data_IF_159219505106
#
_entry.id   IF_159219505106
#
_cell.length_a   1.000
_cell.length_b   1.000
_cell.length_c   1.000
_cell.angle_alpha   90.00
_cell.angle_beta   90.00
_cell.angle_gamma   90.00
#
_symmetry.space_group_name_H-M   'P 1'
#
loop_
_entity.id
_entity.type
_entity.pdbx_description
1 polymer ?
#
# COMPACT_ATOMS: atom_id res chain seq x y z
N UNK A 1 -19.45 -26.47 15.89
CA UNK A 1 -18.64 -26.56 17.59
C UNK A 1 -17.87 -24.76 16.52
N UNK A 2 -18.33 -24.08 17.72
CA UNK A 2 -17.48 -22.61 17.93
C UNK A 2 -15.83 -23.13 17.49
N UNK A 3 -15.56 -22.16 16.76
CA UNK A 3 -14.01 -22.47 16.12
C UNK A 3 -13.11 -22.58 17.86
N UNK A 4 -12.64 -22.74 18.31
CA UNK A 4 -12.01 -22.44 19.81
C UNK A 4 -10.61 -21.66 19.43
N UNK A 5 -10.69 -20.75 18.19
CA UNK A 5 -9.60 -20.35 18.20
C UNK A 5 -9.64 -18.37 17.22
N UNK A 6 -8.95 -17.35 17.80
CA UNK A 6 -9.14 -16.20 17.58
C UNK A 6 -9.35 -16.01 15.95
N UNK A 7 -9.89 -15.19 15.24
CA UNK A 7 -10.56 -15.04 14.28
C UNK A 7 -9.72 -13.67 13.36
N UNK A 8 -9.52 -13.49 12.76
CA UNK A 8 -9.18 -12.03 11.58
C UNK A 8 -10.32 -11.85 10.51
N UNK A 9 -10.45 -10.45 10.18
CA UNK A 9 -11.45 -10.08 9.22
C UNK A 9 -11.23 -9.28 8.63
N UNK A 10 -10.00 -9.42 7.62
CA UNK A 10 -9.54 -8.26 6.61
C UNK A 10 -10.88 -7.62 5.58
N UNK A 11 -10.85 -5.49 6.30
CA UNK A 11 -11.21 -5.30 4.68
C UNK A 11 -10.14 -4.02 4.26
N UNK A 12 -10.91 -3.24 3.47
CA UNK A 12 -9.94 -1.95 2.89
C UNK A 12 -10.11 -1.03 3.22
N UNK A 13 -11.70 -0.89 3.57
CA UNK A 13 -11.84 0.62 4.56
C UNK A 13 -12.25 0.60 5.72
N UNK A 14 -11.89 2.01 6.34
CA UNK A 14 -11.98 2.39 7.60
C UNK A 14 -13.50 1.76 8.01
N UNK A 15 -14.29 2.51 7.33
CA UNK A 15 -15.86 2.76 7.40
C UNK A 15 -16.16 1.09 7.75
N UNK A 16 -16.30 0.50 6.45
CA UNK A 16 -16.38 -1.11 6.58
C UNK A 16 -15.74 -1.77 7.42
N UNK A 17 -14.51 -1.69 8.14
CA UNK A 17 -13.80 -2.12 9.37
C UNK A 17 -14.54 -1.60 10.48
N UNK A 18 -15.60 -1.06 10.92
CA UNK A 18 -15.91 -0.25 12.10
C UNK A 18 -17.50 -1.07 11.69
N UNK A 19 -18.21 -0.71 10.54
CA UNK A 19 -19.65 -1.44 10.37
C UNK A 19 -19.86 -3.00 10.57
N UNK A 20 -18.72 -3.54 10.10
CA UNK A 20 -18.71 -5.09 10.11
C UNK A 20 -18.40 -5.57 11.81
N UNK A 21 -17.80 -4.77 12.48
CA UNK A 21 -17.04 -5.28 14.15
C UNK A 21 -18.86 -5.06 14.53
N UNK A 22 -19.32 -4.19 14.47
CA UNK A 22 -20.89 -3.64 14.65
C UNK A 22 -21.98 -4.81 14.38
N UNK A 23 -21.74 -5.28 13.32
CA UNK A 23 -22.83 -6.41 12.98
C UNK A 23 -22.27 -7.30 13.68
N UNK A 24 -21.42 -7.64 13.69
CA UNK A 24 -20.73 -9.03 14.25
C UNK A 24 -20.98 -8.83 15.33
N UNK A 25 -20.88 -7.86 16.27
CA UNK A 25 -22.15 -7.87 18.06
C UNK A 25 -22.83 -7.78 17.85
N UNK A 26 -23.72 -7.35 16.73
CA UNK A 26 -25.43 -7.64 16.79
C UNK A 26 -25.57 -8.91 17.00
N UNK A 27 -24.75 -9.67 16.00
CA UNK A 27 -25.26 -11.11 16.03
C UNK A 27 -24.25 -11.93 17.36
N UNK A 28 -24.07 -11.44 18.68
CA UNK A 28 -23.50 -11.94 19.78
C UNK A 28 -22.05 -12.65 19.66
N UNK A 29 -21.28 -12.06 18.52
CA UNK A 29 -19.71 -12.12 18.41
C UNK A 29 -18.72 -11.19 19.14
N UNK A 30 -18.02 -11.47 19.81
CA UNK A 30 -17.30 -10.74 20.48
C UNK A 30 -16.44 -10.01 19.95
N UNK A 31 -16.43 -9.20 18.79
CA UNK A 31 -15.85 -8.28 17.59
C UNK A 31 -15.42 -6.97 17.71
N UNK A 32 -13.93 -6.63 17.12
CA UNK A 32 -13.22 -5.26 17.68
C UNK A 32 -12.72 -4.83 16.26
N UNK A 33 -13.02 -3.48 16.15
CA UNK A 33 -12.52 -2.90 15.17
C UNK A 33 -11.07 -2.43 15.19
N UNK A 34 -10.06 -2.59 13.93
CA UNK A 34 -8.93 -2.20 14.01
C UNK A 34 -8.57 -1.12 12.89
N UNK A 35 -7.74 -0.42 12.60
CA UNK A 35 -7.73 0.88 11.41
C UNK A 35 -6.81 1.93 12.03
N UNK A 36 -5.91 2.38 10.78
CA UNK A 36 -4.78 3.04 11.01
C UNK A 36 -5.50 4.57 11.18
N UNK A 37 -6.78 4.95 11.44
CA UNK A 37 -7.44 6.16 11.68
C UNK A 37 -7.73 6.53 13.09
N UNK A 38 -7.13 5.32 13.89
CA UNK A 38 -7.70 4.66 15.46
C UNK A 38 -6.55 5.88 16.35
N UNK A 39 -6.34 6.56 17.28
CA UNK A 39 -5.82 6.90 18.19
C UNK A 39 -4.99 5.53 18.50
N UNK A 40 -3.57 5.87 18.82
CA UNK A 40 -2.74 5.08 19.42
C UNK A 40 -3.58 3.87 20.57
N UNK A 41 -3.96 5.14 21.54
CA UNK A 41 -4.58 4.30 22.76
C UNK A 41 -6.29 3.34 22.26
N UNK A 42 -6.71 4.02 21.39
CA UNK A 42 -8.17 3.01 21.02
C UNK A 42 -7.05 1.56 20.27
N UNK A 43 -5.95 1.72 19.42
CA UNK A 43 -5.60 0.58 18.72
C UNK A 43 -4.81 -0.41 19.96
N UNK A 44 -4.24 0.56 20.99
CA UNK A 44 -3.45 -0.62 22.11
C UNK A 44 -5.01 -1.08 22.80
N UNK A 45 -6.07 -0.82 23.08
CA UNK A 45 -6.98 -1.54 23.89
C UNK A 45 -7.70 -2.47 22.98
N UNK A 46 -8.06 -1.98 21.93
CA UNK A 46 -8.12 -3.21 21.08
C UNK A 46 -7.46 -4.66 21.04
N UNK A 47 -6.30 -4.37 20.40
CA UNK A 47 -4.86 -5.35 20.53
C UNK A 47 -5.48 -6.27 21.88
N UNK A 48 -4.88 -5.62 22.70
CA UNK A 48 -4.97 -5.65 24.64
C UNK A 48 -6.49 -6.80 24.72
N UNK A 49 -7.32 -6.39 24.08
CA UNK A 49 -8.73 -7.40 23.99
C UNK A 49 -8.69 -8.11 23.44
N UNK A 50 -8.15 -8.49 22.52
CA UNK A 50 -8.37 -9.33 21.36
C UNK A 50 -6.58 -10.47 22.05
N UNK A 51 -5.70 -10.01 21.60
CA UNK A 51 -5.06 -10.53 22.33
C UNK A 51 -5.29 -11.50 23.92
N UNK A 52 -6.17 -10.88 24.72
CA UNK A 52 -6.77 -11.83 25.47
C UNK A 52 -8.16 -12.23 25.08
N UNK A 53 -8.92 -12.84 26.17
CA UNK A 53 -10.09 -13.24 26.21
C UNK A 53 -11.75 -12.10 25.80
N UNK A 54 -11.46 -10.88 26.03
CA UNK A 54 -12.23 -9.94 25.39
C UNK A 54 -12.91 -9.74 24.16
N UNK A 55 -12.19 -10.22 23.41
CA UNK A 55 -12.56 -10.28 21.55
C UNK A 55 -12.11 -11.63 21.16
N UNK A 56 -13.12 -12.35 20.87
CA UNK A 56 -12.71 -13.40 19.46
C UNK A 56 -12.30 -13.03 18.09
N UNK A 57 -12.89 -12.03 17.76
CA UNK A 57 -12.77 -11.60 16.72
C UNK A 57 -12.34 -10.51 16.20
N UNK A 58 -10.99 -10.09 15.40
CA UNK A 58 -10.62 -8.58 15.10
C UNK A 58 -11.05 -8.27 13.34
N UNK A 59 -11.89 -7.53 13.69
CA UNK A 59 -12.28 -6.94 12.04
C UNK A 59 -11.33 -5.80 11.73
N UNK A 60 -10.19 -5.78 10.78
CA UNK A 60 -9.24 -4.55 10.15
C UNK A 60 -8.88 -4.51 9.20
N UNK A 61 -8.15 -3.34 8.94
CA UNK A 61 -7.60 -2.97 7.59
C UNK A 61 -6.06 -3.84 7.70
N UNK A 62 -5.38 -3.84 6.80
CA UNK A 62 -3.63 -3.85 6.63
C UNK A 62 -2.69 -3.02 7.77
N UNK A 63 -3.32 -2.12 8.39
CA UNK A 63 -2.75 -1.66 9.28
C UNK A 63 -2.60 -2.31 10.38
N UNK A 64 -3.68 -4.07 10.46
CA UNK A 64 -3.64 -4.54 11.85
C UNK A 64 -2.90 -5.70 11.25
N UNK A 65 -1.35 -6.38 11.86
CA UNK A 65 -0.61 -7.54 11.66
C UNK A 65 0.76 -6.97 11.87
N UNK A 66 1.70 -6.14 11.88
CA UNK A 66 3.20 -5.40 12.45
C UNK A 66 3.10 -5.40 13.81
N UNK A 67 3.95 -6.68 14.57
CA UNK A 67 4.20 -7.09 15.79
C UNK A 67 3.17 -7.47 16.42
N UNK A 68 1.98 -8.18 15.92
CA UNK A 68 0.87 -9.49 16.15
C UNK A 68 1.83 -10.52 16.58
N UNK A 69 1.61 -11.42 17.36
CA UNK A 69 2.15 -12.42 17.84
C UNK A 69 1.22 -13.48 18.04
N UNK A 70 -0.10 -13.47 17.65
CA UNK A 70 -0.89 -14.50 18.31
C UNK A 70 -1.22 -16.07 18.20
N UNK A 71 -0.77 -16.70 18.35
CA UNK A 71 -0.19 -18.43 18.16
C UNK A 71 -2.18 -19.04 17.53
N UNK A 72 -2.83 -18.29 18.54
CA UNK A 72 -4.01 -19.30 18.37
C UNK A 72 -5.23 -18.68 17.19
N UNK A 73 -4.89 -17.94 16.29
CA UNK A 73 -5.68 -17.67 15.16
C UNK A 73 -6.16 -18.66 14.13
N UNK A 74 -7.42 -19.02 13.96
CA UNK A 74 -7.93 -20.38 13.69
C UNK A 74 -8.14 -20.23 12.73
N UNK A 75 -8.95 -19.01 12.61
CA UNK A 75 -9.61 -18.03 10.44
C UNK A 75 -8.94 -16.72 10.43
N UNK A 76 -8.76 -16.25 8.91
CA UNK A 76 -8.71 -15.39 8.29
C UNK A 76 -9.74 -16.00 7.45
N UNK A 77 -10.33 -14.02 7.48
CA UNK A 77 -11.49 -13.74 6.49
C UNK A 77 -11.22 -12.69 5.53
N UNK A 78 -11.00 -12.59 4.20
CA UNK A 78 -11.35 -11.64 3.50
C UNK A 78 -12.27 -11.14 2.64
N UNK A 79 -13.10 -9.86 3.46
CA UNK A 79 -14.28 -9.41 2.54
C UNK A 79 -13.98 -8.83 1.06
N UNK A 80 -12.61 -8.75 1.27
CA UNK A 80 -12.19 -7.67 0.12
C UNK A 80 -11.17 -8.47 -0.48
N UNK A 81 -10.49 -8.09 -1.54
CA UNK A 81 -9.26 -8.74 -2.34
C UNK A 81 -8.04 -7.83 -1.54
N UNK A 82 -7.06 -8.47 -1.40
CA UNK A 82 -6.05 -8.11 -1.03
C UNK A 82 -5.15 -7.19 -2.14
N UNK A 83 -4.28 -6.01 -1.61
CA UNK A 83 -3.53 -5.21 -2.99
C UNK A 83 -2.91 -6.07 -3.53
N UNK A 84 -2.19 -7.01 -3.44
CA UNK A 84 -1.52 -7.80 -4.13
C UNK A 84 -0.93 -9.23 -3.39
N UNK A 85 -0.73 -10.08 -4.36
CA UNK A 85 -0.22 -11.61 -3.62
C UNK A 85 0.37 -11.52 -1.95
N UNK A 86 1.54 -10.54 -2.04
CA UNK A 86 2.41 -10.98 -1.05
C UNK A 86 1.53 -9.93 0.16
N UNK A 87 0.75 -9.48 0.28
CA UNK A 87 -0.18 -8.80 1.41
C UNK A 87 -1.30 -9.68 1.49
N UNK A 88 -1.86 -10.87 0.66
CA UNK A 88 -2.61 -11.87 0.80
C UNK A 88 -1.99 -12.88 1.44
N UNK A 89 -0.33 -13.54 1.37
CA UNK A 89 0.35 -14.31 2.03
C UNK A 89 0.66 -13.44 3.23
N UNK A 90 1.05 -12.28 3.37
CA UNK A 90 1.13 -11.75 4.84
C UNK A 90 0.16 -11.79 6.03
N UNK A 91 -1.41 -11.49 5.25
CA UNK A 91 -2.39 -11.55 6.11
C UNK A 91 -2.95 -13.49 6.63
N UNK A 92 -2.67 -13.94 5.54
CA UNK A 92 -3.05 -15.23 5.93
C UNK A 92 -2.12 -16.19 7.04
N UNK A 93 -1.03 -15.51 6.54
CA UNK A 93 0.30 -16.15 7.53
C UNK A 93 0.22 -15.73 9.04
N UNK A 94 -0.88 -15.06 9.41
CA UNK A 94 -1.30 -14.51 10.93
C UNK A 94 -1.47 -16.27 11.19
N UNK A 95 -2.43 -16.76 10.89
CA UNK A 95 -3.26 -18.35 11.19
C UNK A 95 -1.95 -19.19 11.40
N UNK A 96 -2.48 -20.16 12.23
CA UNK A 96 -1.68 -21.10 12.40
C UNK A 96 -0.39 -21.38 12.59
N UNK A 97 0.19 -20.04 14.03
CA UNK A 97 1.99 -20.16 13.72
C UNK A 97 1.84 -21.03 15.00
N UNK A 98 1.03 -21.59 15.91
CA UNK A 98 0.75 -23.21 16.93
C UNK A 98 1.44 -24.08 16.03
N UNK A 99 1.54 -24.50 14.57
CA UNK A 99 1.24 -25.14 13.59
C UNK A 99 0.35 -26.31 14.03
N UNK A 100 -0.79 -25.75 14.56
CA UNK A 100 -2.10 -26.18 14.20
C UNK A 100 -3.09 -25.90 12.78
N UNK A 101 -4.46 -26.37 12.82
CA UNK A 101 -4.79 -26.28 11.50
C UNK A 101 -5.56 -24.68 11.81
N UNK A 102 -5.41 -23.92 10.60
CA UNK A 102 -6.09 -22.75 10.37
C UNK A 102 -6.39 -22.46 8.94
N UNK A 103 -7.83 -22.15 8.59
CA UNK A 103 -8.03 -21.66 7.33
C UNK A 103 -8.01 -20.33 6.84
N UNK A 104 -8.23 -20.15 5.77
CA UNK A 104 -8.60 -18.90 5.38
C UNK A 104 -9.33 -18.59 4.31
N UNK A 105 -10.22 -17.93 3.99
CA UNK A 105 -11.17 -17.53 3.54
C UNK A 105 -11.56 -16.38 2.88
N UNK A 106 -11.69 -16.49 1.28
CA UNK A 106 -12.34 -15.42 0.52
C UNK A 106 -14.06 -15.63 0.59
N UNK A 107 -14.59 -14.28 1.13
CA UNK A 107 -16.11 -14.34 1.03
C UNK A 107 -16.31 -13.01 0.03
N UNK A 108 -16.39 -13.79 -1.20
CA UNK A 108 -16.11 -12.64 -2.35
C UNK A 108 -17.60 -12.47 -2.69
N UNK A 109 -18.48 -11.42 -2.89
CA UNK A 109 -19.82 -10.80 -3.47
C UNK A 109 -19.50 -10.58 -4.89
N UNK A 110 -20.62 -10.12 -5.59
CA UNK A 110 -20.64 -10.37 -6.81
C UNK A 110 -19.90 -8.61 -7.17
N UNK A 111 -20.64 -7.38 -6.50
CA UNK A 111 -19.63 -6.65 -6.03
C UNK A 111 -18.60 -6.03 -5.87
N UNK A 112 -17.40 -7.15 -5.26
CA UNK A 112 -16.31 -7.37 -4.80
C UNK A 112 -15.66 -7.83 -6.06
N UNK A 113 -16.12 -9.11 -6.31
CA UNK A 113 -15.87 -9.25 -8.05
C UNK A 113 -15.72 -7.85 -8.60
N UNK A 114 -16.58 -7.71 -9.36
CA UNK A 114 -17.07 -6.25 -10.21
C UNK A 114 -15.95 -4.88 -9.76
N UNK A 115 -15.85 -4.67 -8.74
CA UNK A 115 -14.62 -3.80 -7.97
C UNK A 115 -13.57 -4.12 -8.46
N UNK A 116 -13.26 -5.18 -8.05
CA UNK A 116 -11.84 -5.84 -9.20
C UNK A 116 -11.71 -6.29 -10.50
N UNK A 117 -12.44 -6.63 -11.11
CA UNK A 117 -12.46 -6.39 -12.52
C UNK A 117 -12.37 -5.00 -13.22
N UNK A 118 -13.07 -3.76 -12.63
CA UNK A 118 -12.87 -2.48 -12.78
C UNK A 118 -11.98 -1.77 -12.10
N UNK A 119 -11.11 -2.45 -11.46
CA UNK A 119 -9.78 -2.09 -10.67
C UNK A 119 -9.30 -1.77 -12.06
N UNK A 120 -8.40 -0.67 -13.00
CA UNK A 120 -7.95 -0.69 -13.78
C UNK A 120 -6.53 -1.65 -13.55
N UNK A 121 -6.48 -2.66 -14.17
CA UNK A 121 -4.96 -3.37 -14.82
C UNK A 121 -4.67 -2.60 -14.51
N UNK A 122 -3.70 -2.27 -13.60
CA UNK A 122 -2.57 -1.37 -13.56
C UNK A 122 -2.21 -1.06 -14.98
N UNK A 123 -2.40 -0.45 -15.84
CA UNK A 123 -2.00 -0.36 -16.82
C UNK A 123 -0.66 -0.07 -16.37
N UNK A 124 0.07 -1.09 -17.02
CA UNK A 124 1.68 -1.12 -16.65
C UNK A 124 2.43 0.23 -17.58
N UNK A 125 2.53 1.26 -15.54
CA UNK A 125 3.49 2.34 -16.71
C UNK A 125 4.35 2.27 -17.44
N UNK A 126 3.90 2.87 -18.37
CA UNK A 126 4.69 3.09 -19.43
C UNK A 126 5.98 3.82 -19.33
N UNK A 127 7.50 3.57 -20.56
CA UNK A 127 8.10 4.39 -20.17
C UNK A 127 7.90 5.61 -20.85
N UNK A 128 6.91 6.16 -21.05
CA UNK A 128 6.63 7.46 -21.75
C UNK A 128 5.95 8.12 -20.39
N UNK A 129 4.72 7.37 -19.45
CA UNK A 129 4.17 7.99 -18.25
C UNK A 129 4.99 8.30 -17.55
N UNK A 130 6.35 7.42 -16.99
CA UNK A 130 7.54 7.41 -16.09
C UNK A 130 8.13 8.86 -16.77
N UNK A 131 8.25 9.27 -17.92
CA UNK A 131 8.85 10.33 -18.60
C UNK A 131 8.05 11.31 -18.21
N UNK A 132 6.78 11.37 -18.40
CA UNK A 132 5.89 12.73 -18.38
C UNK A 132 5.59 13.07 -16.56
N UNK A 133 5.64 12.07 -15.68
CA UNK A 133 5.79 12.37 -14.59
C UNK A 133 6.80 12.85 -14.19
N UNK A 134 8.09 12.72 -14.44
CA UNK A 134 9.69 12.68 -14.27
C UNK A 134 9.89 14.37 -14.67
N UNK A 135 9.54 14.39 -15.27
CA UNK A 135 9.72 15.65 -16.29
C UNK A 135 8.57 17.04 -15.99
N UNK A 136 7.39 16.55 -15.50
CA UNK A 136 6.53 17.16 -14.66
C UNK A 136 7.05 17.63 -13.34
N UNK A 137 7.90 16.12 -12.46
CA UNK A 137 8.53 16.88 -11.18
C UNK A 137 9.63 17.90 -11.00
N UNK A 138 10.10 17.68 -12.37
CA UNK A 138 11.48 18.24 -12.96
C UNK A 138 10.76 20.24 -12.76
N UNK A 139 10.19 19.94 -13.76
CA UNK A 139 9.00 21.23 -14.11
C UNK A 139 9.04 22.50 -13.02
N UNK A 140 8.12 21.50 -12.13
CA UNK A 140 7.48 22.27 -11.00
C UNK A 140 8.24 22.65 -9.86
N UNK A 141 9.48 21.96 -9.64
CA UNK A 141 10.81 22.17 -8.72
C UNK A 141 11.78 22.59 -9.55
N UNK A 142 11.37 23.99 -10.65
CA UNK A 142 12.82 24.41 -11.37
C UNK A 142 13.69 23.67 -11.31
N UNK A 143 13.81 22.81 -11.89
CA UNK A 143 15.31 22.00 -11.88
C UNK A 143 15.54 21.75 -13.44
N UNK A 144 16.59 22.19 -13.53
CA UNK A 144 17.42 22.13 -14.92
C UNK A 144 17.58 20.53 -15.48
N UNK A 145 17.59 20.62 -16.54
CA UNK A 145 18.23 19.00 -16.72
C UNK A 145 19.25 18.81 -16.97
N UNK A 146 20.04 17.45 -16.00
CA UNK A 146 21.60 17.22 -15.43
C UNK A 146 21.57 18.20 -14.22
N UNK A 147 20.98 18.76 -13.87
CA UNK A 147 20.62 19.33 -12.23
C UNK A 147 19.80 18.80 -11.43
N UNK A 148 20.09 19.28 -10.04
CA UNK A 148 19.05 18.75 -9.01
C UNK A 148 19.52 17.42 -8.02
N UNK A 149 20.55 17.31 -8.08
CA UNK A 149 21.36 16.30 -7.16
C UNK A 149 21.48 16.75 -5.72
N UNK A 150 21.08 15.74 -4.72
CA UNK A 150 20.43 16.35 -3.40
C UNK A 150 19.30 17.83 -3.70
N UNK A 151 18.69 17.84 -4.14
CA UNK A 151 17.56 19.06 -4.40
C UNK A 151 16.56 18.26 -3.41
N UNK A 152 16.24 18.89 -2.86
CA UNK A 152 14.59 18.60 -1.98
C UNK A 152 13.88 19.32 -2.21
N UNK A 153 12.96 18.87 -3.00
CA UNK A 153 11.54 19.67 -3.07
C UNK A 153 10.27 18.79 -2.25
N UNK A 154 9.14 19.86 -2.06
CA UNK A 154 7.66 19.55 -2.22
C UNK A 154 6.81 18.98 -3.19
N UNK A 155 6.52 18.17 -2.75
CA UNK A 155 5.49 17.39 -4.27
C UNK A 155 4.09 17.62 -3.51
N UNK A 156 3.28 17.86 -4.42
CA UNK A 156 1.97 17.80 -4.38
C UNK A 156 1.33 16.96 -5.15
N UNK A 157 1.02 15.62 -4.78
CA UNK A 157 0.09 14.30 -5.81
C UNK A 157 -0.94 14.87 -6.22
N UNK A 158 -1.89 15.89 -5.91
CA UNK A 158 -3.21 15.96 -6.28
C UNK A 158 -2.96 17.41 -7.37
N UNK A 159 -1.75 18.26 -7.25
CA UNK A 159 -1.55 19.36 -8.35
C UNK A 159 -0.54 18.09 -9.41
N UNK A 160 0.14 17.26 -9.32
CA UNK A 160 0.10 16.89 -10.25
C UNK A 160 -0.43 15.70 -11.22
N UNK A 161 -1.97 15.01 -10.36
CA UNK A 161 -2.75 14.28 -11.05
C UNK A 161 -3.71 15.33 -11.81
N UNK A 162 -3.80 16.58 -11.16
CA UNK A 162 -4.65 17.42 -12.13
C UNK A 162 -3.63 17.91 -12.87
N UNK A 163 -2.30 18.23 -13.09
CA UNK A 163 -1.95 18.89 -14.50
C UNK A 163 -1.50 17.55 -15.60
N UNK A 164 -1.21 16.43 -15.19
CA UNK A 164 -1.09 15.23 -16.25
C UNK A 164 -2.39 14.50 -16.54
N UNK A 165 -3.76 14.90 -15.84
CA UNK A 165 -4.70 14.75 -16.36
C UNK A 165 -5.09 12.95 -16.11
N UNK A 166 -4.43 12.44 -14.74
CA UNK A 166 -4.03 11.10 -14.29
C UNK A 166 -4.96 10.95 -13.24
N UNK A 167 -5.63 9.67 -12.66
CA UNK A 167 -6.04 9.68 -11.06
C UNK A 167 -4.75 9.71 -9.90
N UNK A 168 -4.74 10.31 -8.98
CA UNK A 168 -3.32 10.39 -8.05
C UNK A 168 -3.22 9.24 -7.62
N UNK A 169 -3.79 8.14 -7.61
CA UNK A 169 -3.32 6.45 -7.39
C UNK A 169 -2.32 6.49 -8.61
N UNK A 170 -2.42 6.51 -9.68
CA UNK A 170 -1.67 6.64 -10.66
C UNK A 170 -0.74 7.69 -10.56
N UNK A 171 -0.66 8.13 -10.60
CA UNK A 171 0.86 9.20 -10.16
C UNK A 171 1.63 8.77 -8.94
N UNK A 172 0.50 8.39 -7.69
CA UNK A 172 1.56 7.89 -6.33
C UNK A 172 2.04 6.74 -6.90
N UNK A 173 1.80 5.63 -7.73
CA UNK A 173 2.14 4.24 -8.47
C UNK A 173 3.76 4.57 -9.36
N UNK A 174 3.02 5.56 -10.18
CA UNK A 174 4.93 6.18 -11.42
C UNK A 174 5.77 6.30 -9.68
N UNK A 175 5.63 7.18 -9.18
CA UNK A 175 6.51 7.86 -8.26
C UNK A 175 7.12 6.49 -7.00
N UNK A 176 6.19 5.91 -6.79
CA UNK A 176 6.70 4.70 -5.76
C UNK A 176 7.54 3.83 -6.90
N UNK A 177 7.12 3.86 -8.17
CA UNK A 177 8.00 3.02 -9.19
C UNK A 177 9.15 3.15 -9.68
N UNK A 178 9.53 5.09 -9.71
CA UNK A 178 10.82 5.71 -10.02
C UNK A 178 11.59 5.66 -8.51
N UNK A 179 10.58 5.69 -7.39
CA UNK A 179 11.72 5.53 -5.88
C UNK A 179 12.56 4.20 -5.87
N UNK A 180 11.74 3.53 -6.22
CA UNK A 180 11.94 1.58 -6.42
C UNK A 180 13.13 1.88 -6.86
N UNK A 181 13.50 2.12 -8.17
CA UNK A 181 14.24 1.71 -9.45
C UNK A 181 15.34 3.35 -8.81
N UNK A 182 15.32 3.78 -7.74
CA UNK A 182 16.46 4.71 -7.36
C UNK A 182 16.65 6.19 -8.00
N UNK A 183 15.89 6.44 -8.90
CA UNK A 183 15.67 7.98 -9.72
C UNK A 183 16.13 8.92 -8.14
N UNK A 184 15.10 8.48 -7.06
CA UNK A 184 14.83 9.50 -6.09
C UNK A 184 14.31 9.09 -5.23
N UNK A 185 14.46 9.59 -3.76
CA UNK A 185 13.99 8.95 -2.76
C UNK A 185 13.05 10.04 -1.77
N UNK A 186 12.09 8.97 -1.01
CA UNK A 186 10.85 9.92 -0.81
C UNK A 186 11.13 10.25 1.04
N UNK A 187 11.24 11.53 1.24
CA UNK A 187 10.62 11.77 2.89
C UNK A 187 9.59 12.07 3.25
N UNK A 188 9.00 11.61 4.31
CA UNK A 188 7.91 12.18 5.10
C UNK A 188 6.94 11.23 4.52
N UNK A 189 7.12 10.60 3.43
CA UNK A 189 5.77 9.71 3.72
C UNK A 189 4.51 9.86 2.75
N UNK A 190 3.66 9.49 2.52
CA UNK A 190 2.81 9.96 1.66
C UNK A 190 1.84 11.00 2.29
N UNK A 191 1.99 11.79 2.98
CA UNK A 191 1.47 12.82 3.01
C UNK A 191 0.90 13.77 2.24
N UNK A 192 0.45 15.12 2.44
CA UNK A 192 -0.09 15.89 1.42
C UNK A 192 0.76 16.83 0.92
N UNK A 193 1.95 16.54 1.71
CA UNK A 193 3.48 17.15 1.09
C UNK A 193 4.65 16.64 1.16
N UNK A 194 4.79 15.39 0.43
CA UNK A 194 6.01 14.79 0.45
C UNK A 194 7.20 15.72 -0.42
N UNK A 195 8.08 15.03 0.08
CA UNK A 195 9.63 15.67 -0.30
C UNK A 195 10.32 14.40 -1.08
N UNK A 196 10.97 14.79 -2.43
CA UNK A 196 11.42 13.88 -3.19
C UNK A 196 13.27 14.92 -3.51
N UNK A 197 14.05 13.74 -3.62
CA UNK A 197 15.33 14.19 -3.28
C UNK A 197 15.88 13.67 -4.44
N UNK A 198 15.80 13.78 -6.12
CA UNK A 198 16.78 13.01 -6.74
C UNK A 198 18.37 12.41 -6.70
N UNK A 199 18.87 11.25 -6.51
CA UNK A 199 19.50 10.58 -6.34
C UNK A 199 20.61 10.43 -7.29
N UNK A 200 20.16 10.15 -8.70
CA UNK A 200 20.86 10.57 -9.69
C UNK A 200 21.14 11.34 -10.98
N UNK A 201 21.78 12.02 -11.81
CA UNK A 201 22.42 13.07 -12.71
C UNK A 201 22.60 12.59 -13.46
N UNK A 202 22.93 12.71 -14.99
CA UNK A 202 23.89 12.51 -15.99
C UNK A 202 24.46 11.56 -15.83
N UNK A 203 26.08 11.12 -16.39
CA UNK A 203 26.39 10.04 -16.39
C UNK A 203 26.10 8.41 -15.64
N UNK A 204 25.83 8.99 -14.10
CA UNK A 204 25.03 8.35 -12.99
C UNK A 204 24.24 7.61 -13.48
N UNK A 205 23.08 8.54 -13.90
CA UNK A 205 21.82 7.91 -14.46
C UNK A 205 21.72 6.88 -15.91
N UNK A 206 22.95 6.99 -16.94
CA UNK A 206 23.11 6.52 -17.92
C UNK A 206 23.96 5.15 -17.53
N UNK A 207 24.47 4.70 -16.36
CA UNK A 207 25.13 3.44 -15.98
C UNK A 207 23.92 2.63 -15.01
N UNK A 208 23.00 3.07 -14.28
CA UNK A 208 22.12 2.91 -13.33
C UNK A 208 21.22 2.48 -14.39
N UNK A 209 21.08 2.96 -15.88
CA UNK A 209 19.84 2.40 -17.07
C UNK A 209 20.74 1.14 -17.56
N UNK A 210 21.81 0.84 -17.56
CA UNK A 210 22.50 -0.03 -18.21
C UNK A 210 22.95 -1.22 -17.07
N UNK A 211 22.55 -0.92 -16.18
CA UNK A 211 22.80 -1.87 -15.11
C UNK A 211 21.26 -2.87 -14.73
N UNK A 212 20.06 -2.28 -15.23
CA UNK A 212 18.47 -3.02 -14.68
C UNK A 212 18.39 -3.90 -15.50
N UNK A 213 18.16 -4.95 -16.06
CA UNK A 213 17.73 -5.92 -16.72
C UNK A 213 16.30 -5.46 -16.08
N UNK A 214 15.90 -5.08 -17.66
CA UNK A 214 14.05 -5.06 -17.97
C UNK A 214 13.96 -3.59 -17.64
N UNK A 215 14.63 -2.46 -17.44
CA UNK A 215 14.41 -1.11 -17.23
C UNK A 215 15.28 -0.28 -17.53
N UNK A 216 16.47 -1.03 -18.45
CA UNK A 216 17.03 -0.12 -18.87
C UNK A 216 17.35 1.03 -19.93
N UNK A 217 15.78 0.86 -20.59
CA UNK A 217 15.36 2.01 -21.43
C UNK A 217 14.89 3.02 -20.45
N UNK A 218 14.31 2.92 -19.63
CA UNK A 218 13.51 4.21 -18.42
C UNK A 218 15.09 4.82 -18.21
N UNK A 219 15.95 4.90 -17.79
CA UNK A 219 17.06 5.69 -17.71
C UNK A 219 18.02 6.04 -18.78
N UNK A 220 17.56 5.12 -19.90
CA UNK A 220 18.14 5.48 -20.92
C UNK A 220 17.64 6.43 -21.67
N UNK A 221 16.42 6.76 -21.86
CA UNK A 221 16.02 8.15 -22.35
C UNK A 221 15.41 9.19 -21.09
N UNK A 222 15.77 8.93 -20.07
CA UNK A 222 15.62 9.99 -18.81
C UNK A 222 17.38 10.57 -19.12
N UNK A 223 18.31 9.65 -19.60
CA UNK A 223 19.57 10.09 -19.76
C UNK A 223 20.12 10.90 -21.23
N UNK A 224 18.94 10.74 -22.37
CA UNK A 224 19.13 11.07 -23.93
C UNK A 224 18.22 12.75 -23.70
N UNK A 225 17.87 13.02 -22.74
CA UNK A 225 17.28 14.03 -22.77
C UNK A 225 17.97 15.15 -22.43
N UNK A 226 19.03 15.58 -22.88
CA UNK A 226 20.35 16.32 -23.06
C UNK A 226 20.03 17.44 -24.15
N UNK A 227 19.98 18.64 -24.47
CA UNK A 227 19.58 19.24 -25.43
C UNK A 227 20.64 19.12 -26.99
#
# INVERSE_FOLDING_TARGET
RPNDGKQIVYTRSRSQTVQWAKRLKEQGIAAGAYHAGMSADERSAQQTAWMGEGLSTMVATNAFGMGIDQAHVRQVFHLDIPDSPESYYQEIGRAGRDGAPAEAHFLLDSRVQSTFEKRPREESLTWEDLSRVYNRLGSLGQIAVGDGLDVQQTMDLDELAQRLDKPRRWIALAVETMEREGLFRLHDGWNAQAKIQLLLHGEALVRAAESLPGHAHVAYAVARMDP
#
